data_IF_134598063797
#
_entry.id   IF_134598063797
#
_cell.length_a   1.000
_cell.length_b   1.000
_cell.length_c   1.000
_cell.angle_alpha   90.00
_cell.angle_beta   90.00
_cell.angle_gamma   90.00
#
_symmetry.space_group_name_H-M   'P 1'
#
loop_
_entity.id
_entity.type
_entity.pdbx_description
1 polymer ?
#
# COMPACT_ATOMS: atom_id res chain seq x y z
N UNK A 1 -14.40 -15.48 4.04
CA UNK A 1 -13.78 -14.06 4.94
C UNK A 1 -14.15 -12.86 3.64
N UNK A 2 -14.80 -12.09 4.42
CA UNK A 2 -14.96 -10.81 3.25
C UNK A 2 -14.20 -9.73 3.47
N UNK A 3 -13.86 -8.97 2.93
CA UNK A 3 -12.79 -7.86 2.81
C UNK A 3 -13.38 -7.00 1.89
N UNK A 4 -12.62 -5.80 1.71
CA UNK A 4 -13.17 -4.58 1.10
C UNK A 4 -11.51 -4.34 0.26
N UNK A 5 -12.24 -4.39 -1.13
CA UNK A 5 -10.73 -3.85 -2.13
C UNK A 5 -11.04 -2.82 -2.47
N UNK A 6 -9.91 -1.56 -3.27
CA UNK A 6 -10.62 -0.82 -4.04
C UNK A 6 -10.13 -1.26 -5.40
N UNK A 7 -8.95 -1.66 -5.66
CA UNK A 7 -8.04 -2.27 -6.64
C UNK A 7 -7.75 -3.54 -6.75
N UNK A 8 -7.85 -4.00 -7.71
CA UNK A 8 -6.94 -5.39 -8.44
C UNK A 8 -6.24 -4.89 -9.40
N UNK A 9 -5.14 -4.81 -9.61
CA UNK A 9 -4.31 -4.81 -10.68
C UNK A 9 -3.45 -6.29 -10.93
N UNK A 10 -3.70 -6.17 -12.40
CA UNK A 10 -2.80 -7.03 -12.88
C UNK A 10 -1.77 -7.12 -13.25
N UNK A 11 -1.16 -7.42 -13.66
CA UNK A 11 0.26 -7.14 -14.56
C UNK A 11 1.30 -6.52 -14.13
N UNK A 12 1.06 -6.27 -12.96
CA UNK A 12 2.33 -5.31 -11.33
C UNK A 12 3.44 -5.94 -11.44
N UNK A 13 4.64 -4.83 -11.88
CA UNK A 13 5.91 -5.68 -12.38
C UNK A 13 6.51 -4.51 -10.70
N UNK A 14 5.94 -4.13 -10.25
CA UNK A 14 6.90 -3.21 -8.81
C UNK A 14 6.00 -4.20 -7.98
N UNK A 15 5.90 -5.08 -7.35
CA UNK A 15 5.37 -5.40 -6.05
C UNK A 15 5.80 -7.13 -5.90
N UNK A 16 6.74 -7.17 -6.10
CA UNK A 16 7.65 -8.53 -5.79
C UNK A 16 8.08 -8.83 -7.12
N UNK A 17 8.67 -10.03 -7.29
CA UNK A 17 9.84 -10.69 -8.45
C UNK A 17 8.51 -11.14 -9.16
N UNK A 18 8.82 -11.08 -10.49
CA UNK A 18 7.70 -11.23 -11.51
C UNK A 18 6.62 -10.80 -11.93
N UNK A 19 5.69 -11.27 -12.76
CA UNK A 19 4.17 -10.47 -13.03
C UNK A 19 3.66 -10.91 -12.23
N UNK A 20 2.66 -9.68 -11.71
CA UNK A 20 2.01 -10.31 -10.01
C UNK A 20 0.65 -9.50 -10.49
N UNK A 21 -0.77 -10.26 -9.51
CA UNK A 21 -1.68 -9.58 -9.15
C UNK A 21 -1.53 -8.90 -8.41
N UNK A 22 -1.93 -7.00 -7.80
CA UNK A 22 -1.88 -6.99 -6.57
C UNK A 22 -2.94 -6.16 -6.40
N UNK A 23 -3.56 -6.72 -4.99
CA UNK A 23 -4.46 -6.64 -4.34
C UNK A 23 -4.72 -5.85 -3.26
N UNK A 24 -5.28 -4.46 -3.71
CA UNK A 24 -5.24 -3.33 -3.28
C UNK A 24 -6.50 -2.94 -2.10
N UNK A 25 -6.63 -3.39 -0.93
CA UNK A 25 -7.07 -3.32 0.56
C UNK A 25 -7.23 -1.79 1.51
N UNK A 26 -8.70 -1.77 1.86
CA UNK A 26 -9.25 -0.43 2.12
C UNK A 26 -8.43 -0.50 3.64
N UNK A 27 -8.51 0.37 4.34
CA UNK A 27 -8.15 0.84 5.56
C UNK A 27 -6.76 0.55 5.73
N UNK A 28 -6.01 2.01 6.02
CA UNK A 28 -5.07 1.71 6.86
C UNK A 28 -4.84 2.53 8.43
N UNK A 29 -4.38 2.41 9.60
CA UNK A 29 -3.92 3.32 10.52
C UNK A 29 -3.24 4.42 10.23
N UNK A 30 -2.14 4.17 9.10
CA UNK A 30 -1.16 5.13 9.24
C UNK A 30 -2.14 6.48 8.11
N UNK A 31 -1.70 7.78 8.23
CA UNK A 31 -2.06 8.96 7.97
C UNK A 31 -0.84 9.69 6.85
N UNK A 32 0.11 8.75 6.47
CA UNK A 32 1.51 9.23 6.31
C UNK A 32 0.83 10.29 5.11
N UNK A 33 1.28 11.61 5.22
CA UNK A 33 1.59 13.40 4.46
C UNK A 33 2.28 12.72 3.25
N UNK A 34 2.37 11.79 2.48
CA UNK A 34 3.07 11.18 1.84
C UNK A 34 2.45 10.36 0.58
N UNK A 35 1.01 10.00 0.96
CA UNK A 35 0.37 8.10 0.95
C UNK A 35 0.18 8.67 -0.76
N UNK A 36 0.16 7.42 -1.01
CA UNK A 36 0.16 7.32 -2.80
C UNK A 36 -1.28 6.61 -3.04
N UNK A 37 -2.09 6.01 -1.50
CA UNK A 37 -3.05 5.18 -2.01
C UNK A 37 -4.17 5.86 -1.31
N UNK A 38 -4.59 7.51 -1.21
CA UNK A 38 -5.61 8.07 -0.74
C UNK A 38 -6.89 6.84 -0.53
N UNK A 39 -7.37 6.22 -1.61
CA UNK A 39 -8.32 5.45 -1.59
C UNK A 39 -8.12 4.13 -0.51
N UNK A 40 -7.41 3.86 -0.21
CA UNK A 40 -7.13 3.23 1.06
C UNK A 40 -7.00 3.61 2.51
N UNK A 41 -7.18 4.72 2.53
CA UNK A 41 -7.18 5.34 4.20
C UNK A 41 -8.35 4.63 4.94
N UNK A 42 -9.76 4.67 4.11
CA UNK A 42 -11.21 4.51 4.83
C UNK A 42 -11.22 3.18 4.76
N UNK A 43 -11.64 2.86 5.46
CA UNK A 43 -12.20 1.52 5.82
C UNK A 43 -13.19 0.80 5.28
N UNK A 44 -13.89 1.95 4.81
CA UNK A 44 -15.70 1.49 4.20
C UNK A 44 -15.28 2.13 2.96
N UNK A 45 -16.52 1.60 2.07
CA UNK A 45 -16.40 2.43 0.03
C UNK A 45 -16.43 3.81 0.28
N UNK A 46 -15.76 4.41 -0.39
CA UNK A 46 -15.72 5.97 -0.33
C UNK A 46 -16.25 6.01 -2.42
N UNK A 47 -17.06 7.23 -2.27
CA UNK A 47 -16.98 7.92 -3.29
C UNK A 47 -15.48 8.50 -4.25
N UNK A 48 -15.53 7.89 -5.50
CA UNK A 48 -14.34 8.57 -6.20
C UNK A 48 -14.62 9.36 -7.61
N UNK A 49 -13.92 9.94 -7.85
CA UNK A 49 -14.16 11.32 -8.74
C UNK A 49 -13.01 11.61 -10.00
N UNK A 50 -12.94 10.97 -11.05
CA UNK A 50 -11.89 11.56 -11.84
C UNK A 50 -11.75 12.69 -11.99
N UNK A 51 -11.01 13.52 -11.81
CA UNK A 51 -10.50 14.95 -11.68
C UNK A 51 -10.67 15.41 -13.52
N UNK A 52 -9.79 14.31 -14.24
CA UNK A 52 -9.79 14.85 -15.91
C UNK A 52 -10.97 14.72 -16.37
N UNK A 53 -10.95 15.36 -17.16
CA UNK A 53 -12.20 15.69 -17.89
C UNK A 53 -14.08 16.08 -16.97
N UNK A 54 -13.71 16.31 -15.70
CA UNK A 54 -14.30 16.69 -15.12
C UNK A 54 -15.33 18.47 -15.65
N UNK A 55 -16.23 18.23 -16.02
CA UNK A 55 -17.00 19.49 -15.99
C UNK A 55 -17.10 20.43 -15.13
N UNK A 56 -17.16 19.93 -13.88
CA UNK A 56 -17.08 21.04 -12.54
C UNK A 56 -19.05 21.32 -12.62
N UNK A 57 -19.98 20.09 -13.21
CA UNK A 57 -21.60 20.93 -13.25
C UNK A 57 -21.93 20.25 -12.23
N UNK A 58 -21.76 19.74 -11.02
CA UNK A 58 -22.17 19.40 -9.95
C UNK A 58 -23.33 18.32 -9.71
N UNK A 59 -23.77 18.21 -10.91
CA UNK A 59 -25.05 16.84 -10.80
C UNK A 59 -24.89 16.21 -9.72
N UNK A 60 -23.42 15.33 -9.71
CA UNK A 60 -23.23 14.35 -9.13
C UNK A 60 -23.16 14.92 -7.42
N UNK A 61 -23.38 15.65 -7.03
CA UNK A 61 -23.38 16.12 -5.63
C UNK A 61 -25.29 16.25 -5.19
N UNK A 62 -26.23 16.11 -5.96
CA UNK A 62 -27.45 16.15 -5.78
C UNK A 62 -27.93 14.46 -5.02
N UNK A 63 -28.78 14.45 -4.49
CA UNK A 63 -29.42 13.31 -3.92
C UNK A 63 -30.33 12.97 -4.69
N UNK A 64 -30.56 11.80 -4.88
CA UNK A 64 -31.39 10.77 -5.67
C UNK A 64 -32.35 9.55 -4.93
N UNK A 65 -33.15 8.94 -5.06
CA UNK A 65 -33.59 7.63 -4.49
C UNK A 65 -32.95 5.90 -4.98
N UNK A 66 -31.69 5.78 -5.33
CA UNK A 66 -31.63 4.84 -6.26
C UNK A 66 -30.78 4.39 -4.62
N UNK A 67 -30.97 3.14 -4.38
CA UNK A 67 -30.47 2.44 -3.10
C UNK A 67 -28.84 2.91 -3.06
N UNK A 68 -28.40 2.03 -3.89
CA UNK A 68 -27.03 2.12 -3.84
C UNK A 68 -26.21 3.18 -3.81
N UNK A 69 -27.25 4.79 -3.75
CA UNK A 69 -26.78 5.76 -3.88
C UNK A 69 -26.70 6.73 -2.44
N UNK A 70 -27.53 5.64 -1.79
CA UNK A 70 -28.00 6.01 0.09
C UNK A 70 -26.89 6.36 0.56
N UNK A 71 -25.86 5.02 0.95
CA UNK A 71 -24.92 5.43 1.67
C UNK A 71 -23.84 6.64 1.79
N UNK A 72 -24.16 7.42 0.52
CA UNK A 72 -23.22 8.51 -0.19
C UNK A 72 -23.39 9.42 0.15
N UNK A 73 -25.04 9.58 0.04
CA UNK A 73 -25.85 10.88 0.07
C UNK A 73 -25.44 11.95 -0.99
N UNK A 74 -25.46 11.09 -2.13
CA UNK A 74 -25.40 11.93 -3.46
C UNK A 74 -24.89 11.11 -4.36
N UNK A 75 -25.54 11.48 -5.99
CA UNK A 75 -25.30 10.28 -7.06
C UNK A 75 -24.41 9.90 -7.40
N UNK A 76 -24.57 8.59 -7.88
CA UNK A 76 -23.21 7.67 -8.65
C UNK A 76 -23.75 7.71 -9.90
N UNK A 77 -24.49 7.56 -10.64
CA UNK A 77 -25.30 7.51 -12.20
C UNK A 77 -24.94 8.80 -12.87
N UNK A 78 -25.39 9.80 -12.25
CA UNK A 78 -26.12 10.79 -13.35
C UNK A 78 -24.65 11.63 -13.79
N UNK A 79 -23.63 11.26 -13.25
CA UNK A 79 -22.68 12.08 -14.28
C UNK A 79 -22.40 11.39 -16.04
N UNK A 80 -22.66 12.66 -16.81
CA UNK A 80 -22.94 12.83 -17.97
C UNK A 80 -21.35 12.19 -18.35
N UNK A 81 -20.30 12.45 -18.05
CA UNK A 81 -19.12 11.59 -18.07
C UNK A 81 -18.69 10.30 -17.46
N UNK A 82 -19.26 9.78 -16.81
CA UNK A 82 -19.21 8.77 -16.20
C UNK A 82 -17.99 8.42 -15.12
N UNK A 83 -17.75 9.75 -14.67
CA UNK A 83 -16.39 9.86 -13.97
C UNK A 83 -16.30 9.90 -12.59
N UNK A 84 -17.85 8.98 -11.88
CA UNK A 84 -17.68 8.54 -10.42
C UNK A 84 -18.16 7.34 -10.32
N UNK A 85 -17.12 6.88 -9.47
CA UNK A 85 -17.31 5.95 -9.09
C UNK A 85 -17.15 5.33 -7.73
N UNK A 86 -17.63 4.32 -7.23
CA UNK A 86 -17.52 3.44 -5.52
C UNK A 86 -15.72 3.35 -5.93
N UNK A 87 -14.92 3.41 -4.74
CA UNK A 87 -13.65 3.07 -4.46
C UNK A 87 -13.88 2.25 -3.08
N UNK A 88 -13.99 0.75 -3.53
CA UNK A 88 -14.18 -0.55 -2.56
C UNK A 88 -15.11 -1.11 -2.68
N UNK A 89 -15.13 -2.26 -3.11
CA UNK A 89 -15.89 -3.31 -2.95
C UNK A 89 -15.92 -4.32 -2.05
N UNK A 90 -16.95 -4.91 -1.50
CA UNK A 90 -16.65 -5.98 -0.88
C UNK A 90 -16.70 -7.93 -1.13
N UNK A 91 -15.57 -8.27 -1.32
CA UNK A 91 -15.20 -9.60 -1.74
C UNK A 91 -15.35 -10.63 -0.82
N UNK A 92 -15.65 -12.10 -1.04
CA UNK A 92 -15.26 -12.96 -0.57
C UNK A 92 -13.57 -13.77 -0.81
N UNK A 93 -13.16 -13.94 0.11
CA UNK A 93 -12.08 -14.63 0.11
C UNK A 93 -11.83 -15.67 -0.61
N UNK A 94 -13.21 -16.46 -0.65
CA UNK A 94 -13.31 -17.83 -1.50
C UNK A 94 -13.13 -17.58 -2.82
N UNK A 95 -14.20 -16.54 -3.25
CA UNK A 95 -14.40 -16.21 -5.06
C UNK A 95 -13.06 -15.66 -5.21
N UNK A 96 -12.61 -14.86 -4.54
CA UNK A 96 -11.39 -13.89 -4.65
C UNK A 96 -10.25 -15.79 -5.02
N UNK A 97 -9.92 -15.92 -4.23
CA UNK A 97 -8.78 -16.85 -4.50
C UNK A 97 -9.22 -17.81 -5.51
N UNK A 98 -10.16 -18.40 -6.09
CA UNK A 98 -11.28 -18.81 -7.00
C UNK A 98 -10.74 -18.50 -8.40
N UNK A 99 -11.13 -16.96 -8.55
CA UNK A 99 -10.48 -16.11 -9.69
C UNK A 99 -9.03 -15.83 -9.62
N UNK A 100 -8.08 -15.48 -9.05
CA UNK A 100 -6.93 -15.58 -8.62
C UNK A 100 -6.55 -17.21 -9.34
N UNK A 101 -6.63 -18.32 -8.77
CA UNK A 101 -6.43 -19.73 -9.03
C UNK A 101 -6.49 -19.90 -11.11
N UNK A 102 -7.28 -19.13 -11.22
CA UNK A 102 -7.52 -19.17 -12.95
C UNK A 102 -6.42 -18.76 -13.78
N UNK A 103 -5.33 -18.20 -13.21
CA UNK A 103 -3.94 -17.41 -13.89
C UNK A 103 -2.79 -18.45 -13.07
N UNK A 104 -2.63 -19.55 -12.01
CA UNK A 104 -1.78 -20.04 -11.73
C UNK A 104 -0.83 -20.66 -12.64
N UNK A 105 -0.82 -21.22 -13.75
CA UNK A 105 -0.03 -21.38 -14.63
C UNK A 105 0.93 -19.95 -15.21
N UNK A 106 -0.43 -18.98 -15.71
CA UNK A 106 0.36 -17.97 -15.66
C UNK A 106 1.83 -17.37 -14.99
N UNK A 107 1.39 -16.78 -13.37
CA UNK A 107 2.35 -17.11 -12.44
C UNK A 107 3.38 -17.74 -12.47
N UNK A 108 3.08 -19.18 -12.50
CA UNK A 108 4.40 -19.96 -12.22
C UNK A 108 4.66 -19.76 -13.58
N UNK A 109 5.11 -19.31 -14.95
CA UNK A 109 5.42 -19.26 -15.84
C UNK A 109 6.49 -17.85 -15.93
N UNK A 110 5.83 -16.81 -15.31
CA UNK A 110 6.40 -15.24 -15.38
C UNK A 110 6.94 -15.48 -13.83
N UNK A 111 7.46 -16.50 -12.84
CA UNK A 111 7.96 -16.28 -11.47
C UNK A 111 7.39 -15.42 -10.58
N UNK A 112 6.27 -15.46 -11.16
CA UNK A 112 5.15 -14.11 -10.47
C UNK A 112 3.95 -14.76 -9.42
N UNK A 113 3.05 -13.37 -8.49
CA UNK A 113 2.33 -14.65 -8.28
C UNK A 113 1.29 -13.37 -7.62
N UNK A 114 0.75 -13.30 -6.68
CA UNK A 114 -0.25 -12.54 -5.93
C UNK A 114 0.51 -11.40 -4.91
N UNK A 115 0.13 -9.81 -4.76
CA UNK A 115 1.00 -9.00 -3.82
C UNK A 115 -0.63 -8.70 -3.01
N UNK A 116 -0.74 -8.78 -1.70
CA UNK A 116 -1.20 -7.98 -0.62
C UNK A 116 -0.86 -6.94 -0.24
N UNK A 117 -1.49 -5.55 -0.67
CA UNK A 117 -0.98 -4.26 -0.67
C UNK A 117 -2.61 -3.35 -0.34
N UNK A 118 -2.58 -1.90 -0.42
CA UNK A 118 -3.49 -1.30 -0.69
C UNK A 118 -3.22 0.15 0.98
N UNK A 119 -3.93 0.06 1.39
CA UNK A 119 -3.96 0.68 2.67
C UNK A 119 -3.00 0.27 3.24
N UNK A 120 -3.33 -0.90 4.41
CA UNK A 120 -2.26 -1.26 5.55
C UNK A 120 -3.36 -2.78 5.09
N UNK A 121 -2.49 -4.32 4.84
CA UNK A 121 -3.09 -5.36 4.51
C UNK A 121 -3.80 -6.12 6.20
N UNK A 122 -2.90 -5.70 6.77
CA UNK A 122 -3.06 -6.16 7.99
C UNK A 122 -4.21 -5.33 9.23
N UNK A 123 -4.90 -4.39 8.50
CA UNK A 123 -6.00 -3.67 9.04
C UNK A 123 -6.93 -4.99 8.90
N UNK A 124 -7.13 -5.24 7.38
CA UNK A 124 -8.10 -6.63 7.36
C UNK A 124 -6.89 -8.29 7.65
N UNK A 125 -6.83 -7.89 9.16
CA UNK A 125 -5.99 -9.16 8.61
C UNK A 125 -6.23 -10.76 8.47
N UNK A 126 -7.40 -11.11 9.30
CA UNK A 126 -8.29 -11.97 9.24
C UNK A 126 -8.37 -12.88 7.38
N UNK A 127 -8.86 -11.37 6.76
CA UNK A 127 -9.16 -11.94 5.15
C UNK A 127 -8.01 -11.66 4.73
N UNK A 128 -6.88 -11.42 4.68
CA UNK A 128 -5.35 -11.81 4.01
C UNK A 128 -4.97 -12.85 4.64
N UNK A 129 -5.35 -13.66 5.69
CA UNK A 129 -4.88 -14.64 6.52
C UNK A 129 -5.60 -15.66 5.77
N UNK A 130 -7.18 -16.20 5.27
CA UNK A 130 -8.18 -16.90 4.65
C UNK A 130 -7.45 -17.03 3.31
N UNK A 131 -7.24 -16.12 2.86
CA UNK A 131 -6.81 -16.01 1.03
C UNK A 131 -5.74 -16.51 0.89
N UNK A 132 -4.41 -16.01 1.74
CA UNK A 132 -3.32 -16.65 1.63
C UNK A 132 -3.46 -17.99 2.04
N UNK A 133 -4.12 -18.49 3.27
CA UNK A 133 -4.30 -20.31 3.17
C UNK A 133 -4.68 -20.69 2.10
N UNK A 134 -5.83 -20.27 1.20
CA UNK A 134 -5.86 -20.96 0.10
C UNK A 134 -5.72 -20.95 -0.95
N UNK A 135 -4.80 -19.97 -0.84
CA UNK A 135 -3.41 -20.14 -1.89
C UNK A 135 -2.21 -20.68 -2.24
N UNK A 136 -1.84 -21.18 -1.48
CA UNK A 136 -0.99 -21.88 -0.21
C UNK A 136 -0.72 -22.55 -1.10
N UNK A 137 0.95 -23.10 -1.55
CA UNK A 137 1.37 -23.75 -2.28
C UNK A 137 0.90 -24.08 -4.41
N UNK A 138 0.23 -23.34 -4.56
CA UNK A 138 -0.70 -23.04 -5.73
C UNK A 138 -0.49 -21.55 -6.77
N UNK A 139 -0.21 -20.30 -5.76
CA UNK A 139 0.29 -19.42 -6.73
C UNK A 139 1.13 -18.55 -5.03
N UNK A 140 2.78 -18.16 -5.51
CA UNK A 140 3.39 -17.18 -4.52
C UNK A 140 2.53 -15.85 -4.33
N UNK A 141 2.76 -16.05 -2.98
CA UNK A 141 1.70 -14.86 -2.32
C UNK A 141 3.06 -14.09 -1.15
N UNK A 142 2.69 -13.04 -1.79
CA UNK A 142 3.75 -11.78 -1.19
C UNK A 142 2.55 -10.88 -0.33
N UNK A 143 3.06 -9.68 0.79
CA UNK A 143 2.75 -9.03 1.43
C UNK A 143 3.44 -7.74 1.56
N UNK A 144 2.68 -6.64 1.12
CA UNK A 144 3.63 -5.17 1.74
C UNK A 144 2.59 -4.72 2.43
N UNK A 145 3.38 -4.34 3.42
CA UNK A 145 2.64 -4.11 4.56
C UNK A 145 3.68 -2.65 5.25
N UNK A 146 3.50 -1.60 6.17
CA UNK A 146 4.27 -1.02 7.18
C UNK A 146 4.64 -1.84 8.49
N UNK A 147 4.23 -3.10 8.35
CA UNK A 147 4.47 -3.66 10.00
C UNK A 147 3.39 -3.38 10.70
N UNK A 148 2.53 -2.51 10.89
CA UNK A 148 1.86 -1.57 12.08
C UNK A 148 0.41 -2.63 12.06
N UNK A 149 0.79 -3.38 13.19
CA UNK A 149 0.21 -4.46 13.67
C UNK A 149 0.14 -4.77 15.11
N UNK A 150 -0.72 -5.90 15.73
CA UNK A 150 -0.06 -6.65 16.97
C UNK A 150 0.98 -7.23 16.81
N UNK A 151 1.66 -7.64 17.60
CA UNK A 151 2.76 -8.77 17.36
C UNK A 151 2.29 -10.13 16.89
N UNK A 152 1.30 -10.64 17.23
CA UNK A 152 0.60 -12.08 17.51
C UNK A 152 -0.19 -12.07 15.90
N UNK A 153 -0.65 -10.97 15.49
CA UNK A 153 -1.39 -10.91 14.03
C UNK A 153 -0.56 -10.69 13.11
N UNK A 154 0.74 -9.99 12.91
CA UNK A 154 1.97 -9.79 12.30
C UNK A 154 2.58 -11.32 12.02
N UNK A 155 3.08 -11.79 12.97
CA UNK A 155 3.28 -13.31 12.92
C UNK A 155 2.66 -14.28 12.55
N UNK A 156 1.35 -14.58 12.81
CA UNK A 156 0.36 -15.41 12.23
C UNK A 156 0.64 -14.93 10.49
N UNK A 157 0.00 -13.78 10.06
CA UNK A 157 -0.23 -13.33 8.77
C UNK A 157 1.65 -14.04 7.76
N UNK A 158 2.35 -13.18 8.57
CA UNK A 158 3.63 -13.42 7.31
C UNK A 158 4.39 -15.08 7.57
N UNK A 159 3.50 -15.58 8.23
CA UNK A 159 3.83 -17.23 8.23
C UNK A 159 3.31 -17.92 7.33
N UNK A 160 2.59 -17.38 6.38
CA UNK A 160 1.46 -17.69 5.07
C UNK A 160 2.31 -16.83 3.97
N UNK A 161 3.04 -16.11 4.67
CA UNK A 161 3.39 -15.69 2.59
C UNK A 161 4.83 -16.27 2.26
N UNK A 162 5.01 -16.01 0.92
CA UNK A 162 6.59 -16.86 0.48
C UNK A 162 7.73 -15.94 0.14
N UNK A 163 6.81 -14.17 0.43
CA UNK A 163 7.29 -12.92 0.38
C UNK A 163 7.23 -12.17 1.10
N UNK A 164 7.95 -11.44 2.01
CA UNK A 164 7.35 -10.17 2.54
C UNK A 164 7.76 -8.45 2.36
N UNK A 165 7.39 -7.56 1.58
CA UNK A 165 8.17 -5.85 1.64
C UNK A 165 7.44 -5.50 2.77
N UNK A 166 8.37 -4.87 4.01
CA UNK A 166 7.68 -4.24 4.74
C UNK A 166 8.44 -2.59 4.37
N UNK A 167 7.42 -1.89 4.83
CA UNK A 167 8.03 -0.62 4.67
C UNK A 167 8.65 -0.19 6.06
N UNK A 168 9.62 0.57 5.91
CA UNK A 168 10.22 1.43 7.04
C UNK A 168 10.62 2.66 7.07
N UNK A 169 9.79 3.83 7.42
CA UNK A 169 9.53 5.19 6.81
C UNK A 169 11.16 6.27 7.46
N UNK A 170 10.18 6.24 8.85
CA UNK A 170 10.90 6.66 9.84
C UNK A 170 11.62 5.86 11.30
N UNK A 171 12.99 5.75 11.42
CA UNK A 171 13.69 5.50 12.30
C UNK A 171 13.39 5.75 14.24
N UNK A 172 13.07 7.47 14.07
CA UNK A 172 12.62 8.48 15.33
C UNK A 172 11.43 8.02 15.22
N UNK A 173 10.96 7.99 16.80
CA UNK A 173 9.46 7.76 17.00
C UNK A 173 8.67 9.18 16.61
N UNK A 174 9.33 10.07 17.03
CA UNK A 174 8.43 10.89 17.39
C UNK A 174 8.41 11.91 15.47
N UNK A 175 9.23 11.42 14.87
CA UNK A 175 9.02 12.25 13.80
C UNK A 175 8.25 10.87 13.04
N UNK A 176 8.29 9.89 13.05
CA UNK A 176 6.93 9.13 12.62
C UNK A 176 5.96 9.14 13.12
N UNK A 177 5.77 9.80 14.39
CA UNK A 177 3.92 10.02 14.87
C UNK A 177 3.43 10.95 14.32
N UNK A 178 4.58 12.00 14.07
CA UNK A 178 4.50 13.78 13.29
C UNK A 178 3.96 13.39 11.78
N UNK A 179 4.69 13.04 11.06
CA UNK A 179 4.62 12.36 9.34
C UNK A 179 3.76 11.46 9.17
N UNK A 180 3.33 10.44 9.82
CA UNK A 180 2.38 9.11 9.48
C UNK A 180 0.86 9.23 10.36
N UNK A 181 1.26 9.59 11.75
CA UNK A 181 0.53 9.98 12.37
C UNK A 181 0.21 9.11 13.35
N UNK A 182 1.29 7.84 13.73
CA UNK A 182 1.60 6.51 14.51
C UNK A 182 3.09 6.28 15.28
N UNK A 183 3.18 6.06 16.41
CA UNK A 183 4.39 5.76 16.50
C UNK A 183 4.79 4.70 16.05
N UNK A 184 6.13 4.16 15.91
CA UNK A 184 6.35 2.84 15.36
C UNK A 184 6.77 1.82 15.77
N UNK A 185 6.64 1.87 17.41
CA UNK A 185 7.59 0.77 18.63
C UNK A 185 7.09 -0.46 18.08
N UNK A 186 5.32 -0.59 17.54
CA UNK A 186 4.86 -1.95 16.84
C UNK A 186 5.62 -2.33 16.11
N UNK A 187 5.84 -1.50 14.70
CA UNK A 187 6.52 -1.28 13.05
C UNK A 187 7.92 -2.13 13.35
N UNK A 188 9.40 -1.47 14.69
CA UNK A 188 10.31 -1.99 14.93
C UNK A 188 10.40 -3.45 15.46
N UNK A 189 9.29 -3.31 16.17
CA UNK A 189 9.49 -4.97 17.06
C UNK A 189 8.75 -5.97 15.97
N UNK A 190 8.14 -5.70 14.84
CA UNK A 190 8.11 -6.36 13.98
C UNK A 190 9.05 -6.75 12.64
N UNK A 191 9.81 -5.62 12.40
CA UNK A 191 10.83 -6.02 11.43
C UNK A 191 11.70 -6.31 12.09
N UNK A 192 12.49 -6.21 13.67
CA UNK A 192 13.24 -7.30 14.35
C UNK A 192 12.64 -8.88 13.77
N UNK A 193 11.35 -8.75 14.17
CA UNK A 193 11.03 -10.21 14.30
C UNK A 193 11.12 -10.63 13.06
N UNK A 194 10.96 -9.94 12.00
CA UNK A 194 10.60 -10.50 10.43
C UNK A 194 12.22 -10.62 10.09
N UNK A 195 12.90 -9.97 10.29
CA UNK A 195 14.35 -10.11 9.98
C UNK A 195 14.84 -11.92 10.67
N UNK A 196 14.40 -12.02 11.69
CA UNK A 196 14.70 -13.24 12.28
C UNK A 196 14.03 -14.54 12.21
N UNK A 197 13.03 -14.24 11.03
CA UNK A 197 11.93 -15.63 11.02
C UNK A 197 12.47 -16.44 9.76
N UNK A 198 13.42 -16.34 9.06
CA UNK A 198 13.57 -16.88 8.42
C UNK A 198 12.66 -16.91 6.64
N UNK A 199 12.23 -15.69 6.99
CA UNK A 199 10.92 -15.61 5.54
C UNK A 199 11.31 -14.61 4.59
N UNK A 200 11.62 -15.06 3.36
CA UNK A 200 12.49 -14.17 2.29
C UNK A 200 11.67 -12.80 2.84
N UNK A 201 12.34 -12.25 2.96
CA UNK A 201 11.77 -10.08 2.67
C UNK A 201 12.91 -9.16 2.22
N UNK A 202 11.98 -7.92 1.80
CA UNK A 202 12.55 -7.05 1.16
C UNK A 202 12.20 -5.73 2.40
N UNK A 203 13.04 -5.12 2.43
CA UNK A 203 12.85 -3.59 3.26
C UNK A 203 12.68 -2.87 2.57
N UNK A 204 11.74 -1.61 2.31
CA UNK A 204 11.67 -0.35 1.30
C UNK A 204 11.62 0.85 2.33
N UNK A 205 11.95 1.61 1.73
CA UNK A 205 12.14 2.88 2.52
C UNK A 205 11.90 3.95 0.77
N UNK A 206 10.63 4.46 1.62
CA UNK A 206 10.25 5.77 0.63
C UNK A 206 10.95 7.14 1.10
N UNK A 207 11.68 7.68 -0.35
CA UNK A 207 12.67 8.63 -0.14
C UNK A 207 11.67 9.99 -0.28
N UNK A 208 10.93 10.47 0.47
CA UNK A 208 10.16 11.87 0.84
C UNK A 208 11.39 12.79 0.96
N UNK A 209 11.46 14.10 0.15
CA UNK A 209 12.33 15.12 0.26
C UNK A 209 12.36 16.08 1.91
N UNK A 210 13.60 16.18 2.54
CA UNK A 210 13.88 16.53 3.72
C UNK A 210 13.01 15.84 4.97
N UNK A 211 12.23 14.53 4.63
CA UNK A 211 11.53 13.88 5.41
C UNK A 211 11.97 12.77 6.04
N UNK A 212 12.49 11.66 4.53
CA UNK A 212 12.41 10.32 5.35
C UNK A 212 13.91 10.03 4.57
N UNK A 213 14.25 10.94 3.50
CA UNK A 213 15.98 11.10 2.94
C UNK A 213 16.89 11.54 3.47
N UNK A 214 16.55 12.40 5.09
CA UNK A 214 17.90 12.42 5.77
C UNK A 214 18.83 11.47 5.89
N UNK A 215 19.75 11.75 6.13
CA UNK A 215 21.18 11.12 6.57
C UNK A 215 20.60 10.71 8.01
N UNK A 216 20.58 11.41 8.73
CA UNK A 216 20.32 11.19 10.42
C UNK A 216 19.28 9.45 10.44
N UNK A 217 17.93 9.76 9.45
CA UNK A 217 16.99 8.74 8.97
C UNK A 217 17.33 7.55 8.52
N UNK A 218 18.09 7.87 6.94
CA UNK A 218 18.78 6.55 6.66
C UNK A 218 20.01 5.88 7.27
N UNK A 219 20.52 6.67 7.96
CA UNK A 219 21.76 5.89 9.25
C UNK A 219 20.88 5.33 9.94
N UNK A 220 19.89 6.12 11.04
CA UNK A 220 18.77 5.23 12.08
C UNK A 220 18.17 3.85 10.90
N UNK A 221 17.64 3.83 9.97
CA UNK A 221 16.63 2.42 9.07
C UNK A 221 18.57 1.58 8.69
N UNK A 222 19.23 2.18 8.18
CA UNK A 222 20.00 1.15 8.23
C UNK A 222 20.68 0.30 9.30
N UNK A 223 20.62 0.21 10.73
CA UNK A 223 20.86 -0.19 11.99
C UNK A 223 19.53 -0.93 11.90
N UNK A 224 18.37 -0.60 11.65
CA UNK A 224 17.53 -1.24 11.87
C UNK A 224 16.91 -2.64 10.95
N UNK A 225 17.40 -2.39 9.53
CA UNK A 225 17.78 -2.74 8.91
C UNK A 225 18.57 -4.08 8.45
N UNK A 226 19.87 -3.93 8.93
CA UNK A 226 21.58 -4.74 9.27
C UNK A 226 21.12 -4.78 7.41
N UNK A 227 21.59 -5.89 7.60
CA UNK A 227 22.03 -6.70 6.14
C UNK A 227 21.12 -7.15 5.41
N UNK A 228 19.60 -7.25 5.36
CA UNK A 228 18.59 -7.42 4.79
C UNK A 228 18.40 -6.26 3.33
N UNK A 229 18.43 -6.94 2.58
CA UNK A 229 17.94 -7.05 1.21
C UNK A 229 16.78 -5.11 0.94
N UNK A 230 16.99 -4.36 1.05
CA UNK A 230 16.85 -3.29 1.30
C UNK A 230 16.17 -2.12 -0.38
N UNK A 231 15.15 -1.81 -0.47
CA UNK A 231 14.73 -1.30 -1.80
C UNK A 231 14.44 0.34 -1.22
N UNK A 232 15.00 1.33 -2.23
CA UNK A 232 14.78 3.11 -1.69
C UNK A 232 14.25 3.15 -2.89
N UNK A 233 12.71 3.54 -2.46
CA UNK A 233 11.60 4.22 -3.08
C UNK A 233 11.77 5.62 -3.47
N UNK A 234 12.23 6.18 -4.83
CA UNK A 234 11.86 8.03 -5.05
C UNK A 234 10.73 8.41 -4.89
N UNK A 235 10.66 9.55 -4.38
CA UNK A 235 9.37 10.26 -4.47
C UNK A 235 8.59 10.37 -5.87
N UNK A 236 7.41 9.96 -5.56
CA UNK A 236 6.40 9.93 -6.87
C UNK A 236 5.66 11.36 -6.70
N UNK A 237 5.62 12.35 -7.61
CA UNK A 237 4.98 13.58 -7.74
C UNK A 237 3.42 13.40 -8.08
N UNK A 238 2.78 12.33 -8.56
CA UNK A 238 1.60 12.25 -8.97
C UNK A 238 0.74 11.50 -7.90
N UNK A 239 0.74 11.20 -6.69
CA UNK A 239 -0.31 11.17 -5.45
C UNK A 239 -1.32 12.28 -5.07
N UNK A 240 -0.96 13.35 -5.57
CA UNK A 240 -1.75 14.55 -5.25
C UNK A 240 -2.81 14.59 -5.80
N UNK A 241 -2.95 13.89 -7.88
CA UNK A 241 -4.01 13.79 -8.27
C UNK A 241 -5.17 12.71 -7.91
N UNK A 242 -4.75 11.85 -7.00
CA UNK A 242 -5.66 10.61 -6.38
C UNK A 242 -6.53 11.40 -5.05
N UNK A 243 -5.95 12.45 -4.49
CA UNK A 243 -6.68 12.69 -3.21
C UNK A 243 -7.47 13.57 -3.54
N UNK A 244 -7.67 14.89 -5.18
CA UNK A 244 -9.54 15.36 -5.48
C UNK A 244 -9.88 14.11 -5.50
N UNK A 245 -9.70 13.18 -6.08
CA UNK A 245 -10.87 12.04 -6.59
C UNK A 245 -11.37 11.46 -5.22
N UNK A 246 -10.93 11.47 -3.99
CA UNK A 246 -11.50 11.21 -3.04
C UNK A 246 -12.42 12.36 -1.96
N UNK A 247 -12.24 13.59 -2.20
CA UNK A 247 -12.17 14.63 -1.69
C UNK A 247 -11.48 15.19 -0.85
N UNK A 248 -10.13 14.73 -0.55
CA UNK A 248 -9.01 15.02 0.38
C UNK A 248 -8.02 15.77 -0.54
N UNK A 249 -7.76 16.23 0.67
CA UNK A 249 -6.53 17.89 0.35
C UNK A 249 -5.19 17.11 0.36
N UNK A 250 -4.15 17.00 -1.13
CA UNK A 250 -2.95 16.72 -0.52
C UNK A 250 -1.88 17.54 0.53
N UNK A 251 -1.35 17.27 1.08
CA UNK A 251 0.00 17.88 2.11
C UNK A 251 0.74 19.34 0.99
N UNK A 252 0.81 20.18 1.90
CA UNK A 252 1.86 21.15 1.14
C UNK A 252 3.32 20.78 2.35
N UNK A 253 3.20 20.12 2.67
CA UNK A 253 4.63 19.62 3.71
C UNK A 253 5.74 19.34 2.78
N UNK A 254 5.75 18.73 1.67
CA UNK A 254 6.81 18.11 0.83
C UNK A 254 6.68 19.33 -0.62
N UNK A 255 8.39 19.50 -0.38
CA UNK A 255 8.81 20.22 -1.72
C UNK A 255 9.33 19.64 -2.75
N UNK A 256 8.46 19.28 -3.24
CA UNK A 256 8.52 18.24 -4.49
C UNK A 256 9.60 18.87 -5.96
N UNK A 257 9.97 19.71 -5.04
CA UNK A 257 11.13 20.42 -6.44
C UNK A 257 13.00 20.02 -6.21
N UNK A 258 12.87 19.57 -4.84
CA UNK A 258 13.97 18.50 -4.89
C UNK A 258 13.39 17.11 -4.89
N UNK A 259 12.32 16.56 -5.21
CA UNK A 259 11.97 15.20 -5.40
C UNK A 259 13.26 14.63 -6.77
N UNK A 260 13.85 15.10 -7.62
CA UNK A 260 15.04 14.95 -8.68
C UNK A 260 16.22 14.99 -8.17
N UNK A 261 16.80 15.20 -7.05
CA UNK A 261 17.96 15.41 -6.72
C UNK A 261 18.49 14.55 -5.83
N UNK A 262 18.46 12.88 -6.28
CA UNK A 262 19.07 11.97 -5.21
C UNK A 262 20.55 12.05 -5.70
N UNK A 263 21.95 12.01 -4.65
CA UNK A 263 22.43 11.18 -4.94
C UNK A 263 22.55 9.77 -4.63
N UNK A 264 22.13 9.14 -5.32
CA UNK A 264 21.62 7.34 -5.30
C UNK A 264 23.03 6.72 -4.86
N UNK A 265 24.34 7.16 -5.31
CA UNK A 265 25.43 6.40 -4.80
C UNK A 265 25.44 6.22 -3.21
N UNK A 266 25.49 7.90 -2.74
CA UNK A 266 25.86 8.38 -1.52
C UNK A 266 24.42 7.91 -0.81
N UNK A 267 23.09 7.80 -0.89
CA UNK A 267 21.82 7.13 -0.27
C UNK A 267 21.99 5.61 -0.38
N UNK A 268 22.26 4.89 -1.31
CA UNK A 268 22.95 3.44 -0.98
C UNK A 268 24.46 3.30 -0.42
N UNK A 269 25.32 4.20 -0.15
CA UNK A 269 26.31 3.97 0.89
C UNK A 269 25.68 4.02 2.58
N UNK A 270 25.00 3.95 2.85
CA UNK A 270 24.33 4.28 4.24
C UNK A 270 24.18 2.39 4.78
N UNK A 271 23.95 1.97 3.33
CA UNK A 271 23.23 0.17 3.61
C UNK A 271 23.90 -0.98 3.18
N UNK A 272 23.92 -2.07 3.94
CA UNK A 272 25.00 -2.72 3.44
C UNK A 272 24.62 -3.82 2.09
N UNK A 273 23.32 -3.69 1.62
CA UNK A 273 22.34 -4.04 0.45
C UNK A 273 21.42 -3.53 0.48
N UNK A 274 21.45 -2.48 -0.12
CA UNK A 274 20.23 -1.92 -0.88
C UNK A 274 20.45 -1.36 -2.48
N UNK A 275 19.33 -1.47 -2.73
CA UNK A 275 19.47 -0.73 -4.52
C UNK A 275 18.29 0.23 -4.84
N UNK A 276 18.71 1.24 -5.41
CA UNK A 276 17.44 2.57 -5.29
C UNK A 276 16.26 2.15 -6.65
N UNK A 277 15.01 1.84 -6.63
CA UNK A 277 14.10 1.44 -7.86
C UNK A 277 14.01 2.39 -8.78
N UNK A 278 13.77 1.98 -10.07
CA UNK A 278 13.49 3.16 -11.06
C UNK A 278 12.10 3.36 -11.15
#
# INVERSE_FOLDING_TARGET
MKGIIFDIKEFALNDGDGIRTTIFLKGCPLRCVWCHNPEGLSAKPEIYVKSNGCLNCGLCHQKCDHEECQPFGRCIHICPRNLVSISGEEWDSELLAEKLLRHAEFFKISNGGITLSGGEPLFQAKFCLDLLKRLRGKIHRAIETSGYSNFDTFKETISECDLVIMDIKLADTQKHLEYTGVKNEYILKNAEHLKNSGIPHVFRIPLIPNITDTEENLIGIASIVSESKTELLPYNPLASAKYKGVGRTFTDKIDESLASKYDTAKLVSFFSNATVRK
#
